data_IF_158763134498
#
_entry.id   IF_158763134498
#
_cell.length_a   1.000
_cell.length_b   1.000
_cell.length_c   1.000
_cell.angle_alpha   90.00
_cell.angle_beta   90.00
_cell.angle_gamma   90.00
#
_symmetry.space_group_name_H-M   'P 1'
#
loop_
_entity.id
_entity.type
_entity.pdbx_description
1 polymer ?
#
# COMPACT_ATOMS: atom_id res chain seq x y z
N UNK A 1 -10.27 -12.69 14.87
CA UNK A 1 -10.34 -11.50 15.86
C UNK A 1 -12.34 -11.05 16.26
N UNK A 2 -12.72 -11.84 15.34
CA UNK A 2 -14.21 -11.88 15.72
C UNK A 2 -14.78 -12.60 16.75
N UNK A 3 -13.66 -14.20 16.71
CA UNK A 3 -14.11 -15.00 17.97
C UNK A 3 -13.24 -14.44 19.57
N UNK A 4 -12.27 -13.44 19.55
CA UNK A 4 -12.28 -12.93 20.38
C UNK A 4 -12.74 -12.08 21.43
N UNK A 5 -13.33 -10.89 20.63
CA UNK A 5 -14.43 -10.01 20.61
C UNK A 5 -15.61 -10.88 21.21
N UNK A 6 -16.13 -11.74 20.36
CA UNK A 6 -17.38 -12.43 20.90
C UNK A 6 -16.92 -12.94 22.38
N UNK A 7 -15.94 -13.99 22.49
CA UNK A 7 -15.69 -14.42 23.75
C UNK A 7 -15.45 -13.18 25.16
N UNK A 8 -14.71 -12.02 24.74
CA UNK A 8 -15.03 -11.14 25.52
C UNK A 8 -16.22 -10.62 26.26
N UNK A 9 -17.07 -10.41 25.47
CA UNK A 9 -18.18 -9.94 25.49
C UNK A 9 -19.09 -10.73 26.11
N UNK A 10 -18.76 -12.61 26.05
CA UNK A 10 -19.57 -13.00 26.66
C UNK A 10 -18.86 -13.83 28.23
N UNK A 11 -17.88 -13.29 28.49
CA UNK A 11 -17.36 -13.27 29.84
C UNK A 11 -17.88 -11.82 30.61
N UNK A 12 -17.90 -10.59 29.93
CA UNK A 12 -18.33 -9.56 30.38
C UNK A 12 -19.49 -9.75 31.29
N UNK A 13 -20.34 -10.15 29.94
CA UNK A 13 -22.01 -10.62 30.51
C UNK A 13 -22.17 -11.22 31.79
N UNK A 14 -21.51 -12.74 31.39
CA UNK A 14 -21.61 -13.41 32.34
C UNK A 14 -20.99 -13.03 34.06
N UNK A 15 -20.10 -12.01 34.28
CA UNK A 15 -19.42 -11.37 35.23
C UNK A 15 -20.54 -10.23 35.59
N UNK A 16 -21.19 -9.46 34.53
CA UNK A 16 -22.08 -8.67 35.42
C UNK A 16 -23.37 -9.62 36.09
N UNK A 17 -24.03 -10.79 35.20
CA UNK A 17 -24.69 -11.38 35.91
C UNK A 17 -24.57 -12.07 37.11
N UNK A 18 -23.49 -12.48 36.83
CA UNK A 18 -22.75 -13.09 38.64
C UNK A 18 -23.35 -11.63 39.63
N UNK A 19 -22.63 -11.08 39.60
CA UNK A 19 -22.28 -9.54 40.25
C UNK A 19 -23.80 -8.90 40.95
N UNK A 20 -24.64 -9.38 39.70
CA UNK A 20 -26.07 -8.62 40.11
C UNK A 20 -26.70 -10.11 40.92
N UNK A 21 -26.51 -11.00 40.66
CA UNK A 21 -26.70 -12.45 41.53
C UNK A 21 -25.98 -12.25 42.86
N UNK A 22 -25.10 -12.22 42.86
CA UNK A 22 -24.25 -11.76 44.04
C UNK A 22 -25.06 -10.67 45.29
N UNK A 23 -24.86 -9.38 44.44
CA UNK A 23 -25.84 -8.37 45.09
C UNK A 23 -27.39 -8.80 45.50
N UNK A 24 -28.23 -9.04 44.80
CA UNK A 24 -29.34 -9.47 45.40
C UNK A 24 -29.46 -10.57 46.33
N UNK A 25 -28.72 -11.69 46.19
CA UNK A 25 -28.36 -12.35 47.29
C UNK A 25 -28.25 -11.90 48.85
N UNK A 26 -27.27 -10.99 48.76
CA UNK A 26 -26.88 -10.82 50.26
C UNK A 26 -27.67 -9.70 50.65
N UNK A 27 -28.06 -8.76 49.78
CA UNK A 27 -29.50 -7.55 49.99
C UNK A 27 -30.65 -8.42 50.45
N UNK A 28 -30.90 -9.62 50.16
CA UNK A 28 -32.10 -10.64 50.21
C UNK A 28 -31.96 -10.37 52.28
N UNK A 29 -30.39 -10.98 52.26
CA UNK A 29 -29.98 -11.48 53.69
C UNK A 29 -29.97 -10.60 54.76
N UNK A 30 -29.85 -9.42 54.30
CA UNK A 30 -29.56 -7.96 54.78
C UNK A 30 -31.15 -7.37 55.06
N UNK A 31 -31.87 -7.59 54.38
CA UNK A 31 -33.74 -7.76 54.52
C UNK A 31 -34.34 -8.19 55.52
N UNK A 32 -33.73 -9.29 55.33
CA UNK A 32 -33.93 -10.54 56.60
C UNK A 32 -33.87 -10.51 57.95
N UNK A 33 -32.45 -9.81 57.81
CA UNK A 33 -31.64 -9.53 59.38
C UNK A 33 -32.28 -8.17 59.68
N UNK A 34 -33.36 -7.27 58.79
CA UNK A 34 -34.08 -5.77 59.46
C UNK A 34 -33.00 -4.21 58.80
N UNK A 35 -31.64 -5.01 58.75
CA UNK A 35 -30.47 -4.07 58.38
C UNK A 35 -30.62 -3.29 57.03
N UNK A 36 -31.76 -3.76 56.14
CA UNK A 36 -31.87 -3.11 54.67
C UNK A 36 -33.58 -2.88 54.73
N UNK A 37 -34.32 -2.01 53.95
CA UNK A 37 -35.46 -2.05 53.33
C UNK A 37 -35.83 -2.49 51.95
N UNK A 38 -36.93 -3.27 51.68
CA UNK A 38 -36.99 -3.62 49.96
C UNK A 38 -36.67 -2.72 49.36
N UNK A 39 -37.26 -1.43 49.59
CA UNK A 39 -36.72 -0.46 48.47
C UNK A 39 -35.19 -0.01 48.08
N UNK A 40 -34.52 -0.25 49.33
CA UNK A 40 -33.07 0.16 48.96
C UNK A 40 -32.76 -0.93 48.22
N UNK A 41 -32.90 -2.66 48.55
CA UNK A 41 -32.87 -3.80 47.66
C UNK A 41 -32.95 -3.50 46.19
N UNK A 42 -33.92 -2.71 45.70
CA UNK A 42 -34.30 -2.54 44.70
C UNK A 42 -33.17 -1.72 44.31
N UNK A 43 -33.13 -0.52 44.28
CA UNK A 43 -32.64 0.79 44.31
C UNK A 43 -30.74 -0.16 44.09
N UNK A 44 -30.33 -0.38 45.12
CA UNK A 44 -29.32 -1.13 44.88
C UNK A 44 -28.95 -2.21 43.56
N UNK A 45 -29.79 -2.72 43.20
CA UNK A 45 -29.88 -3.90 42.53
C UNK A 45 -29.83 -3.20 40.82
N UNK A 46 -30.59 -1.80 40.76
CA UNK A 46 -30.59 -0.93 39.48
C UNK A 46 -29.19 -0.22 40.38
N UNK A 47 -28.77 0.02 40.52
CA UNK A 47 -27.29 0.93 40.37
C UNK A 47 -26.77 0.09 40.00
N UNK A 48 -26.31 -1.65 40.68
CA UNK A 48 -25.24 -2.20 40.23
C UNK A 48 -25.62 -2.42 38.83
N UNK A 49 -26.68 -2.94 37.86
CA UNK A 49 -26.36 -3.05 37.02
C UNK A 49 -26.27 -1.46 36.03
N UNK A 50 -26.64 -0.75 36.10
CA UNK A 50 -26.07 0.30 35.77
C UNK A 50 -24.42 1.40 35.63
N UNK A 51 -23.93 0.58 36.68
CA UNK A 51 -22.56 0.83 36.67
C UNK A 51 -21.77 0.16 36.08
N UNK A 52 -22.22 -1.33 36.17
CA UNK A 52 -21.23 -1.95 35.14
C UNK A 52 -21.72 -2.36 33.23
N UNK A 53 -22.79 -1.48 33.54
CA UNK A 53 -22.80 -1.54 31.39
C UNK A 53 -21.79 -0.17 31.06
N UNK A 54 -21.29 0.68 31.74
CA UNK A 54 -20.37 1.62 30.98
C UNK A 54 -18.95 0.59 30.48
N UNK A 55 -18.28 -0.38 31.91
CA UNK A 55 -17.34 -0.74 31.74
C UNK A 55 -17.37 -1.74 30.38
N UNK A 56 -17.97 -2.45 30.22
CA UNK A 56 -18.42 -3.43 28.99
C UNK A 56 -17.99 -2.41 27.46
N UNK A 57 -18.81 -1.05 27.62
CA UNK A 57 -18.66 0.14 26.60
C UNK A 57 -17.16 0.24 26.24
N UNK A 58 -16.43 0.42 27.61
CA UNK A 58 -15.04 0.91 28.15
C UNK A 58 -14.18 -0.37 27.47
N UNK A 59 -14.54 -1.42 26.98
CA UNK A 59 -13.65 -2.69 26.29
C UNK A 59 -13.85 -2.16 24.83
N UNK A 60 -14.62 -2.11 24.50
CA UNK A 60 -15.38 -2.02 22.65
C UNK A 60 -14.87 -1.23 22.47
N UNK A 61 -14.61 0.12 22.92
CA UNK A 61 -14.03 1.35 22.42
C UNK A 61 -12.41 1.15 22.48
N UNK A 62 -11.66 0.31 23.32
CA UNK A 62 -10.55 -0.22 23.18
C UNK A 62 -10.19 -1.09 21.98
N UNK A 63 -10.90 -1.95 21.92
CA UNK A 63 -10.69 -2.64 20.56
C UNK A 63 -11.11 -2.05 19.37
N UNK A 64 -12.21 -0.54 19.10
CA UNK A 64 -11.87 -0.05 18.41
C UNK A 64 -10.51 1.16 17.84
N UNK A 65 -9.90 1.47 19.26
CA UNK A 65 -8.75 2.20 19.06
C UNK A 65 -7.00 1.36 18.36
N UNK A 66 -7.39 0.13 18.72
CA UNK A 66 -6.60 -1.12 18.15
C UNK A 66 -6.78 -0.86 16.49
N UNK A 67 -7.83 -1.40 16.29
CA UNK A 67 -8.40 -0.74 14.54
C UNK A 67 -7.86 0.54 14.54
N UNK A 68 -8.17 1.26 14.35
CA UNK A 68 -7.90 2.87 14.32
C UNK A 68 -6.20 2.71 14.25
N UNK A 69 -5.66 2.20 15.16
CA UNK A 69 -3.89 2.28 14.99
C UNK A 69 -3.46 1.60 14.03
N UNK A 70 -4.01 0.37 14.02
CA UNK A 70 -3.65 -0.43 12.57
C UNK A 70 -3.49 0.37 11.02
N UNK A 71 -5.26 0.69 10.91
CA UNK A 71 -5.17 1.61 9.57
C UNK A 71 -4.36 2.79 9.76
N UNK A 72 -4.66 3.44 10.78
CA UNK A 72 -3.53 4.97 10.80
C UNK A 72 -2.05 4.27 10.61
N UNK A 73 -1.35 2.98 10.52
CA UNK A 73 -0.14 2.74 10.28
C UNK A 73 -0.31 2.39 9.48
N UNK A 74 -1.37 1.45 8.19
CA UNK A 74 -1.28 1.46 7.06
C UNK A 74 -1.00 2.52 5.68
N UNK A 75 -1.49 3.48 6.62
CA UNK A 75 -1.97 5.13 5.79
C UNK A 75 -0.83 5.66 6.12
N UNK A 76 -0.15 5.62 7.00
CA UNK A 76 1.37 5.94 7.06
C UNK A 76 2.57 5.61 6.34
N UNK A 77 2.51 4.43 6.30
CA UNK A 77 3.28 3.60 5.48
C UNK A 77 3.18 3.73 4.32
N UNK A 78 1.62 4.06 3.67
CA UNK A 78 1.40 3.78 2.02
C UNK A 78 1.94 5.79 1.68
N UNK A 79 1.53 6.79 2.84
CA UNK A 79 2.07 7.85 2.32
C UNK A 79 3.76 8.21 2.72
N UNK A 80 4.45 7.64 3.23
CA UNK A 80 6.14 7.54 3.10
C UNK A 80 6.85 6.80 1.88
N UNK A 81 5.80 5.96 1.69
CA UNK A 81 6.05 5.52 -0.05
C UNK A 81 7.17 6.68 -0.76
N UNK A 82 7.85 6.41 -1.72
CA UNK A 82 8.51 7.78 -2.63
C UNK A 82 7.64 7.74 -3.39
N UNK A 83 7.31 8.92 -4.03
CA UNK A 83 6.78 9.32 -5.44
C UNK A 83 7.00 9.21 -6.72
N UNK A 84 6.79 9.19 -7.50
CA UNK A 84 7.52 9.04 -8.69
C UNK A 84 7.90 10.17 -9.07
N UNK A 85 7.18 11.04 -8.76
CA UNK A 85 8.01 12.72 -8.88
C UNK A 85 7.82 13.56 -7.75
N UNK A 86 8.92 13.52 -7.09
CA UNK A 86 8.89 14.33 -5.78
C UNK A 86 8.78 16.33 -6.31
N UNK A 87 8.09 17.25 -5.72
CA UNK A 87 7.83 18.28 -5.99
C UNK A 87 9.12 19.15 -5.82
N UNK A 88 10.06 18.68 -5.79
CA UNK A 88 11.54 19.58 -5.29
C UNK A 88 12.60 18.95 -6.40
N UNK A 89 12.47 17.97 -7.14
CA UNK A 89 13.68 17.05 -8.15
C UNK A 89 13.62 18.38 -9.48
N UNK A 90 14.65 19.03 -9.21
CA UNK A 90 14.97 19.91 -10.64
C UNK A 90 15.60 18.96 -11.34
N UNK A 91 14.14 18.38 -12.39
CA UNK A 91 14.12 17.59 -13.29
C UNK A 91 14.41 17.86 -14.85
N UNK A 92 14.70 17.78 -15.83
CA UNK A 92 15.44 18.22 -16.58
C UNK A 92 14.50 17.67 -17.92
N UNK A 93 13.73 18.93 -18.24
CA UNK A 93 12.60 18.59 -19.57
C UNK A 93 12.94 18.77 -20.43
N UNK A 94 12.92 17.69 -21.46
CA UNK A 94 13.12 16.82 -23.12
C UNK A 94 12.36 17.40 -23.54
N UNK A 95 12.43 18.02 -24.64
CA UNK A 95 11.05 18.36 -25.85
C UNK A 95 10.75 17.12 -26.80
N UNK A 96 11.91 16.20 -26.88
CA UNK A 96 11.63 15.23 -28.03
C UNK A 96 12.89 14.25 -26.91
N UNK A 97 12.61 12.78 -27.53
CA UNK A 97 13.88 12.20 -26.99
C UNK A 97 13.88 11.10 -28.65
N UNK A 98 15.25 11.51 -28.89
CA UNK A 98 15.65 10.64 -30.18
C UNK A 98 16.16 8.97 -30.01
N UNK A 99 16.39 8.82 -28.54
CA UNK A 99 16.73 7.19 -28.55
C UNK A 99 18.37 6.89 -28.07
N UNK A 100 19.06 7.86 -28.26
CA UNK A 100 20.47 7.41 -28.03
C UNK A 100 20.73 6.76 -26.57
N UNK A 101 21.08 5.72 -26.33
CA UNK A 101 21.91 5.29 -25.20
C UNK A 101 22.81 4.52 -25.05
N UNK A 102 23.62 5.12 -23.52
CA UNK A 102 24.65 5.01 -22.96
C UNK A 102 24.57 4.42 -22.07
N UNK A 103 24.68 3.08 -21.59
CA UNK A 103 25.20 2.26 -20.67
C UNK A 103 26.06 2.43 -20.52
N UNK A 104 26.81 2.59 -18.30
CA UNK A 104 28.43 2.63 -18.12
C UNK A 104 28.11 1.60 -17.25
N UNK A 105 28.81 0.70 -16.32
CA UNK A 105 29.18 -0.03 -15.06
C UNK A 105 27.96 -0.09 -14.72
N UNK A 106 26.32 -0.30 -15.43
CA UNK A 106 24.89 -0.49 -14.63
C UNK A 106 25.12 -2.07 -14.18
N UNK A 107 24.23 -2.27 -12.65
CA UNK A 107 24.12 -3.34 -12.07
C UNK A 107 22.62 -2.56 -11.30
N UNK A 108 21.85 -3.73 -11.78
CA UNK A 108 20.02 -3.74 -11.29
C UNK A 108 20.13 -5.01 -10.43
N UNK A 109 19.74 -4.14 -9.51
CA UNK A 109 18.71 -5.35 -8.35
C UNK A 109 17.47 -5.31 -7.56
N UNK A 110 16.41 -6.07 -7.90
CA UNK A 110 14.96 -5.94 -7.39
C UNK A 110 14.51 -5.64 -6.46
N UNK A 111 16.10 -6.40 -5.20
CA UNK A 111 15.65 -6.01 -3.61
C UNK A 111 16.94 -6.06 -3.16
N UNK A 112 16.67 -4.97 -1.72
CA UNK A 112 18.46 -4.24 -1.24
C UNK A 112 18.60 -5.87 -0.96
N UNK A 113 18.55 -6.79 -0.27
CA UNK A 113 19.09 -7.86 0.24
C UNK A 113 18.96 -9.25 -0.83
N UNK A 114 18.66 -9.04 -2.03
CA UNK A 114 19.15 -9.93 -3.06
C UNK A 114 20.72 -10.42 -2.91
N UNK A 115 20.77 -11.19 -2.71
CA UNK A 115 22.21 -12.12 -2.66
C UNK A 115 23.25 -12.33 -3.98
N UNK A 116 22.28 -11.74 -5.47
CA UNK A 116 23.07 -11.42 -6.65
C UNK A 116 22.59 -10.69 -7.22
N UNK A 117 22.79 -9.70 -7.95
CA UNK A 117 22.07 -8.32 -8.69
C UNK A 117 21.58 -9.07 -10.20
N UNK A 118 20.38 -8.88 -10.58
CA UNK A 118 19.62 -9.62 -11.55
C UNK A 118 19.83 -9.00 -13.08
N UNK A 119 20.93 -8.13 -12.57
CA UNK A 119 21.36 -7.30 -14.39
C UNK A 119 22.83 -6.90 -14.08
N UNK A 120 24.00 -7.19 -14.84
CA UNK A 120 24.74 -6.29 -15.00
C UNK A 120 25.06 -5.93 -16.18
N UNK A 121 25.36 -4.89 -16.53
CA UNK A 121 25.47 -4.42 -18.52
C UNK A 121 27.00 -3.57 -18.32
N UNK A 122 27.94 -3.70 -18.17
CA UNK A 122 29.29 -3.52 -17.79
C UNK A 122 29.18 -1.92 -19.10
N UNK A 123 29.03 -2.25 -20.24
CA UNK A 123 28.94 -1.41 -21.60
C UNK A 123 27.77 -1.72 -22.54
N UNK A 124 27.15 -0.94 -22.82
CA UNK A 124 26.12 -0.73 -23.69
C UNK A 124 25.54 0.60 -24.26
N UNK A 125 25.89 0.80 -26.13
CA UNK A 125 25.31 1.83 -26.52
C UNK A 125 24.66 1.56 -27.56
N UNK A 126 23.31 2.07 -27.66
CA UNK A 126 22.24 2.03 -28.72
C UNK A 126 22.09 3.56 -29.82
N UNK A 127 22.19 3.35 -30.69
CA UNK A 127 21.96 4.41 -31.41
C UNK A 127 20.45 5.03 -32.11
N UNK A 128 19.78 5.98 -32.04
CA UNK A 128 18.89 6.75 -32.62
C UNK A 128 18.47 5.81 -33.55
N UNK A 129 17.35 5.41 -34.03
CA UNK A 129 16.48 4.18 -35.07
C UNK A 129 17.45 2.83 -35.42
N UNK A 130 17.93 2.81 -34.17
CA UNK A 130 18.49 1.32 -34.61
C UNK A 130 17.52 0.41 -34.39
N UNK A 131 17.40 -0.67 -34.75
CA UNK A 131 16.50 -1.76 -34.60
C UNK A 131 17.27 -3.19 -33.56
N UNK A 132 17.38 -3.24 -33.01
CA UNK A 132 17.91 -4.25 -31.58
C UNK A 132 17.16 -5.62 -31.52
N UNK A 133 17.96 -6.62 -31.74
CA UNK A 133 16.98 -7.81 -31.31
C UNK A 133 17.87 -8.38 -29.70
N UNK A 134 17.44 -8.36 -28.12
CA UNK A 134 18.22 -9.16 -27.69
C UNK A 134 17.63 -11.15 -27.01
N UNK A 135 18.56 -11.47 -27.79
CA UNK A 135 18.63 -13.24 -27.81
C UNK A 135 19.25 -13.73 -25.65
N UNK A 136 18.53 -14.63 -25.80
CA UNK A 136 19.54 -15.09 -24.51
C UNK A 136 18.24 -16.04 -23.98
N UNK A 137 18.99 -16.94 -22.62
CA UNK A 137 18.02 -17.95 -21.93
C UNK A 137 17.03 -17.13 -20.79
N UNK A 138 15.76 -17.85 -20.65
CA UNK A 138 14.97 -17.76 -19.54
C UNK A 138 15.60 -17.09 -18.47
N UNK A 139 15.49 -16.11 -17.88
CA UNK A 139 16.06 -15.84 -16.60
C UNK A 139 17.40 -15.06 -17.08
N UNK A 140 17.50 -14.69 -18.07
CA UNK A 140 18.93 -13.85 -18.28
C UNK A 140 18.44 -12.40 -18.25
N UNK A 141 17.91 -11.64 -18.05
CA UNK A 141 17.91 -10.36 -17.31
C UNK A 141 17.25 -9.38 -19.16
N UNK A 142 16.35 -10.04 -19.68
CA UNK A 142 15.88 -9.34 -20.97
C UNK A 142 14.71 -8.20 -20.82
N UNK A 143 14.11 -9.23 -20.50
CA UNK A 143 13.10 -7.96 -19.51
C UNK A 143 13.18 -6.66 -18.28
N UNK A 144 13.94 -6.86 -18.05
CA UNK A 144 14.85 -6.16 -16.69
C UNK A 144 15.44 -5.23 -17.52
N UNK A 145 16.30 -5.80 -18.53
CA UNK A 145 17.57 -4.90 -19.38
C UNK A 145 15.73 -3.29 -20.40
N UNK A 146 14.89 -4.37 -21.07
CA UNK A 146 13.83 -3.27 -21.23
C UNK A 146 12.56 -2.51 -20.21
N UNK A 147 13.30 -2.98 -19.11
CA UNK A 147 12.83 -2.19 -18.12
C UNK A 147 13.37 -0.84 -17.26
N UNK A 148 14.99 -1.01 -17.67
CA UNK A 148 15.87 0.05 -17.49
C UNK A 148 15.86 0.72 -18.79
N UNK A 149 15.57 0.62 -19.76
CA UNK A 149 15.73 1.28 -20.80
C UNK A 149 14.36 2.58 -21.06
N UNK A 150 13.20 1.31 -20.72
CA UNK A 150 11.96 2.39 -20.64
C UNK A 150 11.34 2.95 -19.26
N UNK A 151 12.56 3.35 -18.38
CA UNK A 151 12.93 3.85 -16.97
C UNK A 151 11.78 3.91 -15.96
N UNK A 152 11.38 2.41 -16.41
CA UNK A 152 10.49 1.76 -15.23
C UNK A 152 11.28 1.19 -13.91
N UNK A 153 12.84 1.24 -14.15
CA UNK A 153 13.27 0.91 -13.08
C UNK A 153 14.68 1.81 -13.01
N UNK A 154 15.38 2.04 -11.98
CA UNK A 154 16.22 2.66 -12.03
C UNK A 154 17.77 1.73 -11.97
N UNK A 155 18.86 1.98 -11.91
CA UNK A 155 20.05 1.27 -11.45
C UNK A 155 20.60 1.50 -10.20
N UNK A 156 21.13 0.68 -9.33
CA UNK A 156 21.80 0.53 -8.41
C UNK A 156 23.23 1.24 -8.05
N UNK A 157 23.64 0.70 -9.10
CA UNK A 157 25.25 1.63 -9.76
C UNK A 157 25.13 1.56 -11.22
N UNK A 158 26.03 2.61 -11.30
CA UNK A 158 26.47 2.89 -12.99
C UNK A 158 25.57 4.27 -13.24
N UNK A 159 25.41 4.56 -14.43
CA UNK A 159 24.45 5.08 -15.12
C UNK A 159 23.80 5.11 -16.74
N UNK A 160 22.96 5.17 -17.05
CA UNK A 160 22.36 5.10 -18.27
C UNK A 160 21.78 6.58 -18.29
N UNK A 161 22.62 6.96 -19.56
CA UNK A 161 22.24 8.40 -20.45
C UNK A 161 21.43 8.04 -21.72
N UNK A 162 20.36 8.95 -21.91
CA UNK A 162 19.65 9.04 -22.18
C UNK A 162 19.63 10.27 -23.90
N UNK A 163 20.22 10.41 -25.06
CA UNK A 163 20.61 11.43 -25.55
C UNK A 163 21.50 12.41 -25.15
N UNK A 164 22.53 11.38 -24.73
CA UNK A 164 23.50 12.22 -23.67
C UNK A 164 23.54 13.25 -22.21
N UNK A 165 21.83 13.07 -22.02
CA UNK A 165 22.16 12.93 -20.60
C UNK A 165 21.43 12.21 -19.57
N UNK A 166 22.29 12.25 -18.35
CA UNK A 166 21.54 11.05 -17.22
C UNK A 166 20.15 10.78 -17.13
N UNK A 167 19.59 9.48 -17.68
CA UNK A 167 18.38 9.36 -17.11
C UNK A 167 17.13 9.38 -15.83
N UNK A 168 18.00 9.74 -14.84
CA UNK A 168 17.68 10.00 -13.55
C UNK A 168 17.71 11.30 -13.39
N UNK A 169 17.80 12.54 -14.22
CA UNK A 169 17.80 13.48 -14.05
C UNK A 169 16.78 14.20 -15.13
N UNK A 170 16.78 13.17 -15.76
CA UNK A 170 15.64 13.77 -17.02
C UNK A 170 13.64 13.68 -16.25
N UNK A 171 12.96 14.23 -16.72
CA UNK A 171 11.56 14.26 -15.98
C UNK A 171 10.70 12.76 -16.91
N UNK A 172 9.97 12.11 -16.03
CA UNK A 172 9.42 10.60 -16.22
C UNK A 172 8.83 10.86 -17.02
N UNK A 173 7.85 11.90 -17.29
CA UNK A 173 6.60 12.29 -18.02
C UNK A 173 7.12 12.24 -19.63
N UNK A 174 8.42 12.86 -19.76
CA UNK A 174 8.79 13.18 -20.94
C UNK A 174 9.22 11.66 -21.73
N UNK A 175 9.69 10.84 -20.67
CA UNK A 175 10.41 9.57 -21.02
C UNK A 175 9.11 8.69 -21.63
N UNK A 176 7.88 8.75 -20.76
CA UNK A 176 6.63 7.94 -20.89
C UNK A 176 6.13 8.51 -22.43
N UNK A 177 6.16 10.01 -22.19
CA UNK A 177 5.31 10.66 -23.58
C UNK A 177 6.16 9.91 -24.70
N UNK A 178 7.52 9.83 -25.23
CA UNK A 178 8.10 9.39 -26.51
C UNK A 178 8.30 8.46 -26.60
N UNK A 179 8.03 7.03 -25.52
CA UNK A 179 8.50 5.76 -25.16
C UNK A 179 7.52 4.79 -24.70
N UNK A 180 7.53 3.76 -25.59
CA UNK A 180 6.42 2.79 -25.26
C UNK A 180 6.98 1.21 -24.97
N UNK A 181 6.25 0.76 -23.99
CA UNK A 181 6.69 -0.51 -23.79
C UNK A 181 5.63 -1.43 -23.61
N UNK A 182 5.96 -2.22 -24.66
CA UNK A 182 5.07 -3.48 -24.46
C UNK A 182 5.37 -4.68 -23.69
N UNK A 183 4.78 -5.46 -23.09
CA UNK A 183 4.86 -6.35 -21.94
C UNK A 183 4.14 -7.68 -22.56
N UNK A 184 4.80 -9.01 -21.79
CA UNK A 184 4.12 -9.76 -22.50
C UNK A 184 2.83 -9.99 -22.01
N UNK A 185 2.77 -9.76 -20.97
CA UNK A 185 1.51 -9.70 -20.31
C UNK A 185 0.27 -8.69 -20.17
N UNK A 186 0.48 -7.89 -21.12
CA UNK A 186 -0.02 -6.49 -21.45
C UNK A 186 -1.81 -6.96 -21.43
N UNK A 187 -2.70 -6.21 -20.79
CA UNK A 187 -4.00 -6.25 -21.14
C UNK A 187 -4.78 -5.35 -21.16
N UNK A 188 -6.18 -5.26 -21.79
CA UNK A 188 -6.36 -4.06 -22.14
C UNK A 188 -7.45 -3.18 -21.09
N UNK A 189 -7.59 -2.61 -20.66
CA UNK A 189 -8.30 -2.03 -19.81
C UNK A 189 -9.80 -1.80 -20.07
N UNK A 190 -10.67 -1.70 -19.07
CA UNK A 190 -12.47 -1.77 -20.03
C UNK A 190 -12.86 -0.92 -20.30
N UNK A 191 -13.26 -0.94 -21.76
CA UNK A 191 -13.74 0.10 -22.22
C UNK A 191 -13.28 -0.34 -23.95
N UNK A 192 -13.88 0.48 -24.52
CA UNK A 192 -13.46 0.63 -25.89
C UNK A 192 -12.35 0.30 -26.77
N UNK A 193 -12.10 -0.41 -28.18
CA UNK A 193 -10.56 -0.10 -28.68
C UNK A 193 -10.31 1.52 -29.02
N UNK A 194 -10.95 1.78 -28.97
CA UNK A 194 -10.97 3.06 -29.29
C UNK A 194 -9.89 3.64 -28.26
N UNK A 195 -10.78 4.20 -26.84
CA UNK A 195 -10.13 4.41 -25.70
C UNK A 195 -9.56 3.86 -25.13
N UNK A 196 -8.89 2.90 -25.61
CA UNK A 196 -7.87 2.05 -25.07
C UNK A 196 -6.42 2.55 -25.87
N UNK A 197 -6.73 2.96 -27.48
CA UNK A 197 -5.40 3.32 -27.76
C UNK A 197 -5.03 4.85 -28.02
N UNK A 198 -6.36 5.24 -27.31
CA UNK A 198 -6.22 7.05 -27.26
C UNK A 198 -6.01 7.18 -25.71
N UNK A 199 -5.23 6.25 -24.97
CA UNK A 199 -5.74 6.27 -23.50
C UNK A 199 -4.23 7.44 -22.90
N UNK A 200 -3.02 7.14 -24.00
CA UNK A 200 -2.27 8.33 -23.94
C UNK A 200 -2.22 9.49 -24.44
N UNK A 201 -2.93 9.47 -25.69
CA UNK A 201 -3.55 10.79 -26.41
C UNK A 201 -5.30 11.16 -26.41
N UNK A 202 -5.69 11.24 -25.55
CA UNK A 202 -7.43 11.25 -25.61
C UNK A 202 -7.74 12.44 -26.40
N UNK A 203 -7.04 13.35 -26.85
CA UNK A 203 -7.60 14.29 -28.19
C UNK A 203 -7.62 13.84 -29.57
N UNK A 204 -6.84 12.62 -29.53
CA UNK A 204 -6.04 12.17 -30.67
C UNK A 204 -7.54 11.84 -31.96
N UNK A 205 -7.58 13.12 -32.88
CA UNK A 205 -8.34 12.60 -34.42
C UNK A 205 -8.55 11.12 -34.69
N UNK A 206 -9.91 11.42 -35.29
CA UNK A 206 -10.04 10.01 -35.97
C UNK A 206 -8.78 9.18 -37.22
N UNK A 207 -8.18 9.96 -37.96
CA UNK A 207 -7.43 10.04 -38.66
C UNK A 207 -5.97 9.75 -37.89
N UNK A 208 -5.62 9.78 -36.81
CA UNK A 208 -4.71 9.49 -35.72
C UNK A 208 -4.83 8.61 -35.52
N UNK A 209 -6.09 7.39 -35.40
CA UNK A 209 -6.25 6.00 -34.30
C UNK A 209 -6.00 4.83 -35.42
#
# INVERSE_FOLDING_TARGET
QRKIVGVMTAWTQSIQGLTYAVVVLVGCFAVMKGDMTTGALVACSILSSRMLAPIGQIAGILGRVQQAKVAKKGLDELMRKPVDQPDHAHLIHKPAIHGDYEFSGVIFQYGEDDPKPSLIVPKLNIKAGEKIAILGRNGAGKSTLLQLLSGMQTPVQGKIKLDGVDMSLIDPSDVRRDMALLNQGSSLFFGTVRENITLGAPLASDDEV
#
